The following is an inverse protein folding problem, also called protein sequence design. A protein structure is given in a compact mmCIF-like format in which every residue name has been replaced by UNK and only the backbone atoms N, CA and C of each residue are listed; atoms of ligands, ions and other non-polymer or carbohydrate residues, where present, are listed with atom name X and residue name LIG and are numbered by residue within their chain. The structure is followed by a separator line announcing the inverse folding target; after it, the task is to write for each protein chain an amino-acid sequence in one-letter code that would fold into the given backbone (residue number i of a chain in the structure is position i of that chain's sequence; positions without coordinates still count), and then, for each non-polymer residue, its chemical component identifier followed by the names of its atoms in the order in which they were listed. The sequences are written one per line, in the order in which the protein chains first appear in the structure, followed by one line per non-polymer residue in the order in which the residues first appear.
data_IF_217428764294
#
_entry.id   IF_217428764294
#
_cell.length_a   1.000
_cell.length_b   1.000
_cell.length_c   1.000
_cell.angle_alpha   90.00
_cell.angle_beta   90.00
_cell.angle_gamma   90.00
#
_symmetry.space_group_name_H-M   'P 1'
#
loop_
_entity.id
_entity.type
_entity.pdbx_description
1 polymer ?
#
# COMPACT_ATOMS: atom_id res chain seq x y z
N UNK A 1 6.56 3.25 -18.48
CA UNK A 1 6.59 2.51 -17.55
C UNK A 1 6.11 1.66 -17.28
N UNK A 2 6.03 0.43 -16.94
CA UNK A 2 4.80 -0.08 -16.63
C UNK A 2 3.71 0.25 -15.18
N UNK A 3 2.40 -0.43 -15.40
CA UNK A 3 1.61 0.58 -14.97
C UNK A 3 1.13 0.44 -13.28
N UNK A 4 2.20 -0.86 -12.78
CA UNK A 4 2.15 -1.28 -11.37
C UNK A 4 2.76 -0.56 -10.72
N UNK A 5 4.33 -0.06 -11.33
CA UNK A 5 5.28 0.75 -10.95
C UNK A 5 5.19 2.39 -10.92
N UNK A 6 3.99 2.97 -11.98
CA UNK A 6 3.21 4.23 -12.39
C UNK A 6 2.44 3.99 -11.23
N UNK A 7 1.78 3.13 -10.65
CA UNK A 7 0.50 3.61 -9.47
C UNK A 7 1.29 3.51 -7.98
N UNK A 8 2.84 2.79 -7.95
CA UNK A 8 3.01 2.56 -6.88
C UNK A 8 4.09 3.95 -6.82
N UNK A 9 4.35 4.45 -7.37
CA UNK A 9 5.66 5.82 -7.88
C UNK A 9 4.59 6.56 -6.86
N UNK A 10 3.13 6.63 -6.74
CA UNK A 10 2.15 7.59 -6.40
C UNK A 10 2.15 7.30 -5.04
N UNK A 11 2.33 6.42 -4.63
CA UNK A 11 2.05 6.04 -2.86
C UNK A 11 4.04 6.20 -2.38
N UNK A 12 3.68 7.18 -2.38
CA UNK A 12 4.89 8.21 -1.08
C UNK A 12 5.34 8.16 0.30
N UNK A 13 5.77 7.38 0.72
CA UNK A 13 5.99 7.02 1.78
C UNK A 13 6.12 8.59 3.12
N UNK A 14 5.78 8.27 3.78
CA UNK A 14 5.54 9.95 4.41
C UNK A 14 6.52 9.16 5.90
N UNK A 15 5.96 8.71 6.37
CA UNK A 15 6.40 8.22 7.45
C UNK A 15 6.31 6.50 7.64
N UNK A 16 7.60 6.06 8.19
CA UNK A 16 7.93 4.45 9.02
C UNK A 16 8.05 4.20 10.18
N UNK A 17 7.29 3.35 10.49
CA UNK A 17 7.69 2.59 11.78
C UNK A 17 7.77 0.69 11.60
N UNK A 18 8.53 0.35 12.19
CA UNK A 18 9.37 -1.05 12.24
C UNK A 18 9.58 -1.18 13.38
N UNK A 19 9.24 -2.69 14.35
CA UNK A 19 9.84 -3.45 15.03
C UNK A 19 9.95 -4.51 14.95
N UNK A 20 10.44 -5.40 16.27
CA UNK A 20 10.55 -7.00 16.33
C UNK A 20 9.29 -7.06 17.24
N UNK A 21 9.10 -8.12 17.43
CA UNK A 21 7.42 -8.64 18.46
C UNK A 21 7.99 -9.89 18.43
N UNK A 22 8.60 -10.84 19.82
CA UNK A 22 8.64 -11.82 20.65
C UNK A 22 7.39 -11.78 21.31
N UNK A 23 6.78 -12.74 20.60
CA UNK A 23 5.00 -12.90 21.53
C UNK A 23 5.07 -14.26 22.35
N UNK A 24 5.34 -14.78 23.81
CA UNK A 24 4.81 -15.98 24.43
C UNK A 24 3.75 -16.58 23.48
N UNK A 25 3.27 -17.75 24.78
CA UNK A 25 2.08 -17.69 24.32
C UNK A 25 0.76 -17.66 24.92
N UNK A 26 -0.26 -17.69 24.42
CA UNK A 26 -1.61 -17.17 24.64
C UNK A 26 -2.05 -15.77 24.66
N UNK A 27 -1.30 -15.47 23.74
CA UNK A 27 -1.77 -13.86 22.88
C UNK A 27 -2.75 -13.67 21.95
N UNK A 28 -3.20 -12.74 21.93
CA UNK A 28 -4.54 -12.29 21.09
C UNK A 28 -4.54 -10.85 20.89
N UNK A 29 -3.70 -9.90 19.96
CA UNK A 29 -3.46 -9.18 20.13
C UNK A 29 -4.37 -8.05 18.78
N UNK A 30 -5.27 -7.07 19.32
CA UNK A 30 -5.99 -6.24 18.15
C UNK A 30 -5.49 -4.86 18.18
N UNK A 31 -5.43 -4.65 16.51
CA UNK A 31 -4.89 -3.67 16.01
C UNK A 31 -6.06 -2.64 15.33
N UNK A 32 -6.27 -1.79 15.68
CA UNK A 32 -7.05 -0.57 15.27
C UNK A 32 -6.89 -0.52 13.86
N UNK A 33 -7.99 0.12 13.32
CA UNK A 33 -7.67 0.59 11.85
C UNK A 33 -6.57 1.50 11.61
N UNK A 34 -6.09 1.49 10.52
CA UNK A 34 -5.20 2.59 10.45
C UNK A 34 -4.85 2.94 8.85
N UNK A 35 -4.39 4.34 9.30
CA UNK A 35 -3.97 4.75 7.84
C UNK A 35 -2.02 4.15 7.04
N UNK A 36 -2.74 4.03 5.74
CA UNK A 36 -1.34 3.21 5.03
C UNK A 36 -1.21 2.11 5.08
N UNK A 37 -0.20 1.33 5.00
CA UNK A 37 0.02 -0.23 4.73
C UNK A 37 1.01 -0.98 6.34
N UNK A 38 0.40 -2.18 6.69
CA UNK A 38 0.97 -2.40 7.09
C UNK A 38 1.79 -3.69 6.42
N UNK A 39 3.18 -4.08 6.99
CA UNK A 39 3.43 -5.49 6.51
C UNK A 39 3.93 -5.80 7.84
N UNK A 40 4.24 -7.49 7.74
CA UNK A 40 4.64 -8.60 8.66
C UNK A 40 5.09 -9.77 8.22
N UNK A 41 6.71 -10.32 8.65
CA UNK A 41 6.53 -11.23 8.25
C UNK A 41 7.29 -12.62 9.43
N UNK A 42 6.61 -13.71 9.83
CA UNK A 42 7.25 -14.66 10.62
C UNK A 42 8.56 -15.19 10.56
N UNK A 43 9.02 -14.44 11.54
CA UNK A 43 10.46 -15.01 11.46
C UNK A 43 10.41 -16.16 12.25
N UNK A 44 10.11 -16.73 13.42
CA UNK A 44 9.58 -18.12 13.53
C UNK A 44 8.53 -18.43 14.79
N UNK A 45 8.08 -19.54 14.65
CA UNK A 45 6.75 -20.06 15.48
C UNK A 45 5.58 -19.91 14.19
N UNK A 46 4.25 -19.57 15.11
CA UNK A 46 3.27 -19.63 14.38
C UNK A 46 2.20 -18.62 14.80
N UNK A 47 1.19 -18.23 14.17
CA UNK A 47 -0.02 -17.60 14.95
C UNK A 47 -1.30 -17.33 13.48
N UNK A 48 -2.18 -16.76 13.89
CA UNK A 48 -3.51 -16.17 13.37
C UNK A 48 -3.29 -15.28 13.15
N UNK A 49 -4.11 -14.64 12.09
CA UNK A 49 -4.75 -13.32 11.21
C UNK A 49 -5.69 -13.48 10.84
N UNK A 50 -6.39 -12.50 11.66
CA UNK A 50 -8.00 -12.65 11.15
C UNK A 50 -8.01 -10.94 10.74
N UNK A 51 -8.82 -10.76 9.93
CA UNK A 51 -8.96 -9.14 9.43
C UNK A 51 -10.58 -8.67 9.55
N UNK A 52 -10.81 -7.44 9.94
CA UNK A 52 -12.20 -7.41 10.00
C UNK A 52 -12.98 -7.36 8.30
N UNK A 53 -13.97 -7.77 8.09
CA UNK A 53 -14.71 -8.24 6.86
C UNK A 53 -14.18 -9.00 5.91
N UNK A 54 -13.12 -10.13 6.83
CA UNK A 54 -12.55 -11.35 5.73
C UNK A 54 -13.28 -12.28 6.82
N UNK A 55 -14.01 -13.00 5.67
CA UNK A 55 -14.67 -14.03 6.89
C UNK A 55 -13.33 -15.39 7.41
N UNK A 56 -12.46 -15.56 6.77
CA UNK A 56 -11.44 -16.68 7.19
C UNK A 56 -10.22 -16.27 7.85
N UNK A 57 -9.80 -16.78 9.19
CA UNK A 57 -8.58 -15.90 9.31
C UNK A 57 -7.34 -17.09 8.71
N UNK A 58 -6.43 -16.67 8.28
CA UNK A 58 -5.38 -16.75 7.94
C UNK A 58 -4.57 -17.24 8.85
N UNK A 59 -3.71 -18.88 8.79
CA UNK A 59 -2.72 -19.57 9.32
C UNK A 59 -1.28 -18.94 9.11
N UNK A 60 -0.48 -18.23 9.78
CA UNK A 60 1.10 -17.53 9.24
C UNK A 60 1.84 -18.86 10.32
N UNK A 61 2.72 -19.13 9.52
CA UNK A 61 3.84 -19.81 10.02
C UNK A 61 5.46 -19.39 9.47
N UNK A 62 6.52 -19.50 10.26
CA UNK A 62 7.74 -19.06 9.88
C UNK A 62 8.07 -19.08 8.38
N UNK A 63 8.71 -17.96 8.00
CA UNK A 63 9.02 -17.61 6.80
C UNK A 63 7.82 -17.04 5.66
N UNK A 64 6.25 -16.96 6.23
CA UNK A 64 5.43 -16.19 5.72
C UNK A 64 5.57 -14.81 5.94
N UNK A 65 4.63 -13.82 4.71
CA UNK A 65 5.00 -12.55 4.98
C UNK A 65 3.45 -12.37 4.75
N UNK A 66 3.03 -11.31 5.51
CA UNK A 66 1.76 -10.58 5.05
C UNK A 66 1.91 -9.15 4.78
N UNK A 67 0.74 -8.37 3.93
CA UNK A 67 0.68 -7.29 3.79
C UNK A 67 -0.84 -7.31 4.28
N UNK A 68 -1.25 -5.64 4.82
CA UNK A 68 -2.71 -5.41 5.07
C UNK A 68 -2.79 -3.83 4.15
N UNK A 69 -2.83 -3.73 3.31
CA UNK A 69 -2.82 -2.66 2.03
C UNK A 69 -3.64 -1.27 2.76
N UNK A 70 -5.39 -2.17 2.93
CA UNK A 70 -6.31 -1.53 3.48
C UNK A 70 -6.61 -0.85 4.75
N UNK A 71 -6.04 -1.11 5.68
CA UNK A 71 -5.68 -0.05 6.91
C UNK A 71 -7.08 -1.17 7.61
N UNK A 72 -7.38 -1.85 7.64
CA UNK A 72 -8.66 -2.41 8.34
C UNK A 72 -8.29 -3.08 9.71
N UNK A 73 -8.53 -2.83 10.82
CA UNK A 73 -8.76 -3.45 12.38
C UNK A 73 -8.19 -4.74 11.80
N UNK A 74 -7.42 -5.67 12.75
CA UNK A 74 -6.75 -7.13 12.56
C UNK A 74 -6.44 -7.25 13.89
N UNK A 75 -6.68 -8.66 13.64
CA UNK A 75 -6.28 -9.38 15.30
C UNK A 75 -4.71 -10.38 14.91
N UNK A 76 -3.74 -10.79 15.50
CA UNK A 76 -2.75 -11.52 15.41
C UNK A 76 -3.21 -12.37 16.51
N UNK A 77 -3.24 -13.30 16.88
CA UNK A 77 -3.25 -14.86 18.09
C UNK A 77 -2.23 -15.75 17.70
N UNK A 78 -2.35 -16.05 19.22
CA UNK A 78 -1.61 -17.79 19.24
C UNK A 78 -2.96 -19.00 19.14
N UNK A 79 -4.14 -18.43 19.53
CA UNK A 79 -5.64 -19.00 19.41
C UNK A 79 -6.73 -17.83 19.09
N UNK A 80 -7.36 -18.22 18.25
CA UNK A 80 -8.68 -17.09 18.23
C UNK A 80 -10.06 -17.06 19.29
N UNK A 81 -9.32 -18.21 20.30
CA UNK A 81 -10.56 -18.31 21.30
C UNK A 81 -9.67 -17.30 22.20
N UNK A 82 -9.15 -16.51 22.45
CA UNK A 82 -8.47 -15.71 23.15
C UNK A 82 -9.08 -14.73 23.50
N UNK A 83 -9.20 -13.94 24.30
CA UNK A 83 -9.74 -12.69 24.07
C UNK A 83 -8.91 -11.40 23.42
N UNK A 84 -9.16 -10.74 23.01
CA UNK A 84 -8.38 -9.73 22.37
C UNK A 84 -8.17 -8.82 23.57
N UNK A 85 -6.41 -8.31 22.88
CA UNK A 85 -6.01 -6.79 24.15
C UNK A 85 -5.60 -6.32 23.00
N UNK A 86 -5.37 -4.77 23.34
CA UNK A 86 -5.62 -3.72 22.31
C UNK A 86 -4.27 -3.78 22.42
N UNK A 87 -3.59 -3.35 21.00
CA UNK A 87 -2.04 -3.31 20.98
C UNK A 87 -1.13 -2.15 21.59
N UNK A 88 -1.99 -1.25 21.33
CA UNK A 88 -1.42 0.20 22.37
C UNK A 88 -1.36 -0.26 24.11
N UNK A 89 -2.01 -1.09 24.59
CA UNK A 89 -2.08 -1.50 26.04
C UNK A 89 -0.94 -2.25 25.83
N UNK A 90 -0.24 -3.22 25.02
CA UNK A 90 0.57 -4.05 25.33
C UNK A 90 2.16 -3.33 24.27
N UNK A 91 2.28 -2.30 23.67
CA UNK A 91 3.17 -1.66 22.94
C UNK A 91 3.00 -0.22 23.40
N UNK A 92 2.97 0.26 24.15
CA UNK A 92 2.48 1.89 24.41
C UNK A 92 3.59 3.04 24.00
N UNK A 93 4.50 2.49 22.99
CA UNK A 93 5.27 3.23 22.91
C UNK A 93 5.85 3.07 21.48
N UNK A 94 5.95 3.88 20.46
CA UNK A 94 6.50 3.63 18.91
C UNK A 94 7.79 2.81 19.16
N UNK A 95 7.80 1.37 18.79
CA UNK A 95 8.96 0.66 19.32
C UNK A 95 10.09 1.17 17.91
N UNK A 96 9.70 1.77 16.98
CA UNK A 96 11.28 2.29 16.56
C UNK A 96 12.37 1.72 16.06
N UNK A 97 12.35 1.07 16.01
CA UNK A 97 13.33 -0.76 16.08
C UNK A 97 13.28 -1.50 17.40
N UNK A 98 12.83 -0.59 18.46
CA UNK A 98 13.00 -2.16 19.57
C UNK A 98 12.31 -3.28 19.53
N UNK A 99 12.74 -4.19 20.19
CA UNK A 99 11.86 -5.43 20.65
C UNK A 99 11.01 -5.35 21.24
N UNK A 100 10.23 -5.62 21.18
CA UNK A 100 8.79 -5.04 21.63
C UNK A 100 8.45 -7.13 22.04
N UNK A 101 8.37 -7.16 24.06
CA UNK A 101 8.10 -8.89 24.15
C UNK A 101 6.83 -8.61 24.99
N UNK A 102 5.76 -9.67 24.39
CA UNK A 102 4.58 -10.05 25.11
C UNK A 102 4.69 -11.23 25.24
N UNK A 103 4.03 -11.55 27.00
CA UNK A 103 4.05 -13.06 27.61
C UNK A 103 5.44 -13.71 27.93
N UNK A 104 6.28 -12.98 27.96
CA UNK A 104 7.64 -13.33 28.06
C UNK A 104 8.65 -13.95 26.82
N UNK A 105 8.00 -14.01 25.48
CA UNK A 105 8.22 -13.69 24.50
C UNK A 105 8.64 -15.34 23.84
N UNK A 106 9.30 -15.86 22.81
CA UNK A 106 9.83 -17.31 22.80
C UNK A 106 9.06 -18.37 21.99
N UNK A 107 7.73 -18.14 21.70
CA UNK A 107 6.72 -18.49 20.59
C UNK A 107 6.56 -18.19 19.87
N UNK A 108 6.47 -17.08 18.98
CA UNK A 108 6.55 -16.67 18.02
C UNK A 108 7.14 -15.19 17.75
N UNK A 109 8.22 -14.86 16.78
CA UNK A 109 8.73 -13.78 16.52
C UNK A 109 8.25 -13.46 15.08
N UNK A 110 7.65 -11.92 15.24
CA UNK A 110 7.67 -11.29 14.02
C UNK A 110 8.79 -10.27 14.14
N UNK A 111 9.01 -9.46 12.50
CA UNK A 111 9.17 -7.94 12.08
C UNK A 111 8.10 -7.82 11.40
N UNK A 112 7.61 -6.35 11.44
CA UNK A 112 6.64 -5.92 10.89
C UNK A 112 6.74 -4.22 11.18
N UNK A 113 6.44 -3.62 9.88
CA UNK A 113 6.11 -2.28 10.15
C UNK A 113 5.57 -1.62 9.55
N UNK A 114 5.03 -0.38 9.80
CA UNK A 114 3.65 0.42 9.02
C UNK A 114 4.49 1.28 8.24
N UNK A 115 4.07 1.63 6.99
CA UNK A 115 4.08 2.56 5.94
C UNK A 115 3.38 3.35 6.17
N UNK A 116 3.09 4.79 6.27
CA UNK A 116 2.06 5.84 6.30
C UNK A 116 2.44 6.55 5.20
N UNK A 117 1.87 6.84 3.62
CA UNK A 117 1.57 7.21 2.24
C UNK A 117 0.90 8.81 3.00
N UNK A 118 1.18 9.59 1.49
CA UNK A 118 1.19 10.92 1.40
C UNK A 118 -0.19 10.98 0.82
N UNK A 119 -1.82 11.61 0.96
CA UNK A 119 -2.67 11.96 0.46
C UNK A 119 -3.86 10.93 0.26
N UNK A 120 -4.50 11.94 -0.11
CA UNK A 120 -6.05 10.88 -0.32
C UNK A 120 -6.14 10.26 -1.46
N UNK A 121 -5.38 10.39 -2.47
CA UNK A 121 -4.86 9.57 -3.61
C UNK A 121 -4.54 8.32 -3.36
N UNK A 122 -3.70 8.44 -2.05
CA UNK A 122 -2.88 6.75 -1.69
C UNK A 122 -3.66 5.80 -0.96
N UNK A 123 -5.10 6.79 -0.53
CA UNK A 123 -6.23 5.90 0.31
C UNK A 123 -7.31 5.31 -1.08
N UNK A 124 -7.22 6.13 -1.75
CA UNK A 124 -8.27 5.54 -3.30
C UNK A 124 -7.56 4.42 -3.69
N UNK A 125 -6.24 4.32 -3.53
CA UNK A 125 -5.20 3.68 -4.63
C UNK A 125 -4.93 2.31 -3.63
N UNK A 126 -5.11 2.84 -2.59
CA UNK A 126 -5.19 1.46 -1.54
C UNK A 126 -6.44 0.81 -1.22
N UNK A 127 -7.62 1.58 -1.22
CA UNK A 127 -8.64 0.59 -0.84
C UNK A 127 -9.18 -0.07 -2.34
N UNK A 128 -8.45 0.22 -3.64
CA UNK A 128 -8.76 -1.03 -4.70
C UNK A 128 -7.73 -2.43 -4.37
N UNK A 129 -6.80 -2.19 -3.69
CA UNK A 129 -6.00 -3.27 -3.28
C UNK A 129 -6.66 -4.63 -2.19
N UNK A 130 -6.55 -5.67 -2.21
CA UNK A 130 -7.08 -6.78 -1.90
C UNK A 130 -6.84 -6.52 -0.12
N UNK A 131 -7.37 -6.81 0.87
CA UNK A 131 -7.70 -6.42 2.17
C UNK A 131 -6.17 -7.40 3.07
N UNK A 132 -5.90 -8.36 2.28
CA UNK A 132 -4.73 -9.39 2.73
C UNK A 132 -4.26 -9.73 1.37
N UNK A 133 -2.88 -9.27 1.31
CA UNK A 133 -1.75 -9.90 0.60
C UNK A 133 -0.91 -10.86 1.50
N UNK A 134 -1.24 -12.18 1.23
CA UNK A 134 -0.78 -13.29 2.08
C UNK A 134 0.61 -14.20 1.18
N UNK A 135 1.78 -14.49 1.12
CA UNK A 135 3.18 -14.86 0.19
C UNK A 135 3.03 -16.35 0.81
N UNK A 136 2.81 -17.75 0.48
CA UNK A 136 2.52 -18.89 0.81
C UNK A 136 3.99 -19.75 0.12
N UNK A 137 3.90 -19.48 -0.94
CA UNK A 137 4.74 -20.22 -1.51
C UNK A 137 6.54 -20.24 -1.64
N UNK A 138 6.59 -21.56 -1.34
CA UNK A 138 8.23 -21.16 -1.08
C UNK A 138 9.44 -20.54 -1.82
N UNK A 139 9.03 -20.61 -3.16
CA UNK A 139 9.81 -19.64 -4.29
C UNK A 139 10.09 -18.35 -4.14
N UNK A 140 8.19 -17.92 -3.84
CA UNK A 140 7.97 -16.67 -3.54
C UNK A 140 8.73 -16.04 -2.02
N UNK A 141 8.28 -17.34 -0.79
CA UNK A 141 9.52 -16.72 0.46
C UNK A 141 10.46 -16.33 0.24
N UNK A 142 11.49 -17.38 -0.31
CA UNK A 142 12.86 -17.03 -0.63
C UNK A 142 13.31 -15.36 -1.64
N UNK A 143 12.80 -14.98 -2.08
CA UNK A 143 12.50 -13.87 -2.75
C UNK A 143 12.23 -12.75 -1.35
N UNK A 144 11.54 -12.74 -0.59
CA UNK A 144 11.56 -11.54 0.54
C UNK A 144 11.99 -11.87 1.92
N UNK A 145 12.17 -13.31 2.03
CA UNK A 145 13.39 -13.70 2.92
C UNK A 145 14.37 -12.49 3.05
N UNK A 146 15.23 -12.52 1.88
CA UNK A 146 16.26 -11.59 2.34
C UNK A 146 15.87 -10.33 2.69
N UNK A 147 15.01 -9.52 2.46
CA UNK A 147 14.69 -8.26 2.91
C UNK A 147 14.12 -8.60 4.21
N UNK A 148 13.35 -9.34 4.54
CA UNK A 148 12.77 -9.72 6.29
C UNK A 148 14.43 -9.77 6.95
N UNK A 149 15.15 -10.69 6.56
CA UNK A 149 16.56 -10.97 7.71
C UNK A 149 17.14 -9.74 7.39
N UNK A 150 17.54 -8.92 6.37
CA UNK A 150 17.96 -7.39 6.60
C UNK A 150 17.37 -6.29 7.23
N UNK A 151 16.30 -6.75 7.03
CA UNK A 151 15.24 -5.55 8.05
C UNK A 151 15.34 -6.02 9.31
N UNK A 152 15.19 -7.19 9.91
CA UNK A 152 15.52 -7.57 11.36
C UNK A 152 16.77 -7.54 11.70
N UNK A 153 17.96 -7.64 11.04
CA UNK A 153 19.37 -6.99 11.74
C UNK A 153 19.28 -5.41 11.92
N UNK A 154 18.94 -4.42 10.68
CA UNK A 154 19.18 -3.21 10.72
C UNK A 154 18.09 -2.53 12.03
N UNK A 155 17.22 -3.18 12.32
CA UNK A 155 16.10 -2.93 13.32
C UNK A 155 17.07 -3.48 14.92
N UNK A 156 17.32 -4.91 14.89
CA UNK A 156 18.29 -5.14 16.26
C UNK A 156 19.57 -4.60 16.03
N UNK A 157 20.24 -3.77 15.37
CA UNK A 157 21.82 -3.73 15.53
C UNK A 157 21.60 -1.69 14.76
N UNK A 158 21.01 -1.31 15.14
CA UNK A 158 21.26 0.04 14.64
C UNK A 158 22.60 0.95 14.49
N UNK A 159 22.10 1.07 12.52
CA UNK A 159 23.50 1.54 12.40
C UNK A 159 23.48 2.63 11.68
N UNK A 160 24.49 4.13 11.63
CA UNK A 160 24.11 5.11 11.10
C UNK A 160 23.50 4.85 9.67
N UNK A 161 22.01 5.69 9.10
CA UNK A 161 21.34 5.38 7.97
C UNK A 161 20.79 3.89 8.05
N UNK A 162 20.65 3.18 8.58
CA UNK A 162 19.52 2.26 9.16
C UNK A 162 18.48 1.88 8.63
N UNK A 163 17.62 3.52 9.39
CA UNK A 163 16.09 3.77 9.17
C UNK A 163 15.95 4.05 8.00
N UNK A 164 16.64 4.81 6.64
CA UNK A 164 16.48 4.19 5.63
C UNK A 164 16.93 3.53 4.67
N UNK A 165 17.79 2.72 5.09
CA UNK A 165 18.03 1.14 4.76
C UNK A 165 16.42 0.23 4.75
N UNK A 166 16.27 0.43 6.28
CA UNK A 166 14.50 -0.65 6.68
C UNK A 166 13.58 0.12 5.84
N UNK A 167 13.39 1.48 5.68
CA UNK A 167 12.26 2.05 4.60
C UNK A 167 12.28 1.59 3.17
N UNK A 168 13.87 1.52 2.65
CA UNK A 168 13.40 0.95 1.16
C UNK A 168 13.25 -0.31 1.37
N UNK A 169 13.86 -1.27 2.21
CA UNK A 169 13.39 -2.80 2.32
C UNK A 169 11.93 -3.13 2.39
N UNK A 170 11.33 -2.20 3.43
CA UNK A 170 9.84 -1.76 3.47
C UNK A 170 8.90 -1.89 1.97
N UNK A 171 9.26 -0.74 1.24
CA UNK A 171 8.86 -0.54 -0.24
C UNK A 171 9.16 -1.62 -0.77
N UNK A 172 10.61 -2.19 -0.54
CA UNK A 172 10.47 -3.92 -1.85
C UNK A 172 9.51 -4.41 -1.40
N UNK A 173 9.39 -4.72 0.04
CA UNK A 173 8.74 -5.78 0.35
C UNK A 173 7.21 -5.35 -0.51
N UNK A 174 6.50 -4.73 -0.10
CA UNK A 174 5.41 -3.59 -0.78
C UNK A 174 5.18 -4.43 -2.19
N UNK A 175 6.00 -3.83 -3.12
CA UNK A 175 6.85 -4.38 -4.72
C UNK A 175 6.72 -5.60 -4.80
N UNK A 176 7.51 -6.22 -3.94
CA UNK A 176 7.27 -7.97 -4.03
C UNK A 176 6.03 -8.34 -3.47
N UNK A 177 5.39 -8.46 -3.00
CA UNK A 177 4.10 -8.65 -2.15
C UNK A 177 2.89 -8.28 -3.23
N UNK A 178 3.18 -7.67 -4.34
CA UNK A 178 2.05 -7.00 -4.88
C UNK A 178 2.46 -7.64 -5.85
N UNK A 179 3.12 -7.94 -6.73
CA UNK A 179 4.24 -8.57 -7.92
C UNK A 179 4.09 -10.32 -7.87
N UNK A 180 3.93 -10.91 -6.49
CA UNK A 180 3.90 -12.26 -6.09
C UNK A 180 2.16 -12.53 -6.36
N UNK A 181 1.65 -12.06 -5.51
CA UNK A 181 -0.21 -11.54 -5.42
C UNK A 181 -0.70 -11.47 -7.38
N UNK A 182 -0.05 -10.63 -7.72
CA UNK A 182 -0.56 -10.77 -9.50
C UNK A 182 0.13 -11.94 -10.25
N UNK A 183 0.96 -12.48 -9.65
CA UNK A 183 1.65 -13.70 -10.59
C UNK A 183 0.36 -15.33 -9.80
N UNK A 184 -0.15 -14.97 -8.69
CA UNK A 184 -0.66 -16.27 -8.81
C UNK A 184 -1.87 -16.08 -9.19
N UNK A 185 -2.48 -15.77 -10.18
CA UNK A 185 -3.39 -15.79 -11.17
C UNK A 185 -4.94 -15.66 -10.57
N UNK A 186 -5.59 -15.43 -9.79
CA UNK A 186 -6.56 -15.30 -9.31
C UNK A 186 -7.81 -15.14 -9.82
N UNK A 187 -8.13 -16.01 -10.32
CA UNK A 187 -9.28 -16.29 -11.59
C UNK A 187 -10.30 -15.57 -10.39
N UNK A 188 -11.15 -14.57 -11.16
CA UNK A 188 -12.56 -14.23 -10.94
C UNK A 188 -12.55 -12.83 -9.80
N UNK A 189 -11.40 -12.46 -9.96
CA UNK A 189 -11.12 -11.00 -9.04
C UNK A 189 -11.28 -10.03 -10.17
N UNK A 190 -12.13 -8.82 -9.52
CA UNK A 190 -12.14 -7.27 -10.53
C UNK A 190 -11.19 -6.59 -9.93
N UNK A 191 -11.12 -5.85 -10.38
CA UNK A 191 -9.53 -4.98 -10.42
C UNK A 191 -8.55 -4.48 -11.45
N UNK A 192 -7.73 -3.14 -11.43
CA UNK A 192 -7.32 -2.85 -11.79
C UNK A 192 -5.68 -3.83 -11.64
N UNK A 193 -5.42 -4.10 -10.52
CA UNK A 193 -4.31 -4.53 -10.65
C UNK A 193 -4.01 -6.22 -11.13
N UNK A 194 -5.58 -6.73 -11.03
CA UNK A 194 -5.79 -8.04 -11.50
C UNK A 194 -5.89 -7.98 -12.81
N UNK A 195 -6.07 -6.94 -13.71
CA UNK A 195 -6.35 -6.63 -15.06
C UNK A 195 -4.76 -6.44 -15.92
N UNK A 196 -4.05 -6.08 -14.66
CA UNK A 196 -2.56 -6.30 -15.69
C UNK A 196 -1.32 -7.59 -15.61
N UNK A 197 -2.45 -8.64 -15.03
CA UNK A 197 -2.08 -10.50 -15.38
C UNK A 197 -2.65 -10.14 -16.72
N UNK A 198 -3.31 -9.87 -17.25
CA UNK A 198 -3.97 -10.09 -18.95
C UNK A 198 -3.56 -9.06 -20.14
N UNK A 199 -2.64 -9.79 -20.52
CA UNK A 199 -1.47 -8.95 -21.55
C UNK A 199 -2.38 -8.11 -22.43
N UNK A 200 -3.52 -8.41 -22.31
CA UNK A 200 -4.56 -7.40 -23.91
C UNK A 200 -5.17 -6.13 -22.82
N UNK A 201 -5.83 -6.73 -21.21
CA UNK A 201 -5.90 -5.37 -20.52
C UNK A 201 -4.47 -4.79 -20.64
N UNK A 202 -4.13 -5.32 -20.01
CA UNK A 202 -2.36 -4.61 -19.87
C UNK A 202 -1.79 -3.85 -20.82
N UNK A 203 -1.66 -4.02 -21.75
CA UNK A 203 -1.47 -3.21 -23.03
C UNK A 203 -2.77 -1.52 -23.37
N UNK A 204 -3.65 -1.85 -22.80
CA UNK A 204 -4.44 -0.84 -22.74
C UNK A 204 -4.02 0.25 -21.77
N UNK A 205 -4.17 -0.60 -20.57
CA UNK A 205 -3.91 0.21 -19.58
C UNK A 205 -2.78 1.25 -19.46
N UNK A 206 -1.43 0.22 -19.56
CA UNK A 206 0.22 0.92 -20.22
C UNK A 206 -0.42 2.35 -20.99
N UNK A 207 -1.32 2.11 -21.85
CA UNK A 207 -1.24 2.93 -23.23
C UNK A 207 -1.89 3.78 -22.35
N UNK A 208 -2.73 4.11 -21.63
CA UNK A 208 -3.32 5.39 -20.41
C UNK A 208 -2.52 6.06 -19.92
N UNK A 209 -1.84 4.84 -19.32
CA UNK A 209 -0.60 5.49 -18.23
C UNK A 209 0.52 6.36 -18.92
N UNK A 210 1.10 6.13 -19.74
CA UNK A 210 1.86 6.54 -20.77
C UNK A 210 1.80 8.01 -21.35
N UNK A 211 0.63 8.10 -21.65
CA UNK A 211 -0.47 9.15 -22.61
C UNK A 211 -1.45 9.59 -21.90
N UNK A 212 -1.58 10.20 -20.48
CA UNK A 212 -2.63 10.15 -19.69
C UNK A 212 -3.35 11.89 -20.65
N UNK A 213 -2.88 12.64 -21.32
CA UNK A 213 -3.22 13.73 -21.65
C UNK A 213 -3.94 13.33 -23.24
N UNK A 214 -3.43 12.38 -23.94
CA UNK A 214 -4.34 12.01 -25.33
C UNK A 214 -5.88 11.98 -25.02
N UNK A 215 -6.38 12.32 -26.08
CA UNK A 215 -7.99 12.19 -25.85
C UNK A 215 -8.35 10.82 -26.41
N UNK A 216 -7.68 9.66 -25.91
CA UNK A 216 -7.94 8.19 -25.96
C UNK A 216 -9.75 8.36 -26.00
N UNK A 217 -10.01 7.29 -27.29
CA UNK A 217 -11.34 6.76 -27.37
C UNK A 217 -11.56 5.68 -27.06
N UNK A 218 -12.41 4.82 -26.91
CA UNK A 218 -12.62 3.37 -26.25
C UNK A 218 -12.32 2.69 -27.79
N UNK A 219 -12.41 3.06 -29.10
CA UNK A 219 -12.05 2.40 -30.24
C UNK A 219 -10.66 2.05 -30.37
N UNK A 220 -9.76 3.51 -30.04
CA UNK A 220 -8.11 3.05 -29.98
C UNK A 220 -7.51 1.73 -28.66
N UNK A 221 -8.23 2.65 -27.92
CA UNK A 221 -7.78 1.64 -26.56
C UNK A 221 -7.91 -0.06 -27.17
N UNK A 222 -9.14 -0.28 -27.62
CA UNK A 222 -9.74 -1.43 -28.10
C UNK A 222 -8.51 -2.14 -29.12
N UNK A 223 -8.10 -1.15 -30.08
CA UNK A 223 -6.91 -1.72 -31.43
C UNK A 223 -5.91 -2.07 -30.29
N UNK A 224 -5.28 -1.53 -29.49
CA UNK A 224 -4.22 -1.54 -28.79
C UNK A 224 -4.16 -3.07 -27.67
N UNK A 225 -5.73 -2.95 -27.33
CA UNK A 225 -6.17 -4.62 -26.64
C UNK A 225 -6.24 -5.96 -27.74
N UNK A 226 -5.80 -5.53 -28.97
CA UNK A 226 -6.24 -6.77 -30.59
C UNK A 226 -7.94 -6.98 -30.25
N UNK A 227 -9.40 -6.15 -30.05
CA UNK A 227 -10.43 -6.68 -29.69
C UNK A 227 -11.15 -5.09 -30.49
N UNK A 228 -12.13 -5.76 -30.86
CA UNK A 228 -13.31 -4.53 -30.93
C UNK A 228 -13.57 -3.67 -30.00
N UNK A 229 -14.18 -2.57 -30.47
CA UNK A 229 -15.03 -1.29 -29.49
C UNK A 229 -15.67 -2.07 -28.64
N UNK A 230 -16.78 -3.27 -28.85
CA UNK A 230 -18.00 -3.69 -28.20
C UNK A 230 -17.15 -3.90 -27.37
N UNK A 231 -16.22 -5.52 -27.98
CA UNK A 231 -15.53 -6.52 -26.59
C UNK A 231 -15.37 -6.13 -26.13
N UNK A 232 -13.70 -5.33 -26.21
CA UNK A 232 -13.33 -4.38 -25.33
C UNK A 232 -13.65 -3.49 -24.03
N UNK A 233 -14.61 -2.99 -24.65
CA UNK A 233 -15.66 -1.73 -23.43
C UNK A 233 -16.15 -3.11 -22.07
N UNK A 234 -16.95 -3.80 -22.59
CA UNK A 234 -17.50 -4.95 -22.11
C UNK A 234 -16.54 -5.98 -21.36
N UNK A 235 -15.36 -6.55 -21.47
CA UNK A 235 -14.26 -7.20 -21.08
C UNK A 235 -13.99 -6.06 -20.07
N UNK A 236 -13.09 -4.77 -20.58
CA UNK A 236 -12.14 -4.31 -19.70
C UNK A 236 -13.47 -4.13 -18.57
N UNK A 237 -15.05 -3.78 -18.76
CA UNK A 237 -15.56 -3.41 -17.63
C UNK A 237 -15.61 -4.74 -16.34
N UNK A 238 -15.71 -5.59 -17.27
CA UNK A 238 -15.48 -7.27 -16.26
C UNK A 238 -14.38 -7.18 -15.54
N UNK A 239 -13.15 -6.83 -16.10
CA UNK A 239 -11.96 -7.22 -15.33
C UNK A 239 -11.77 -6.05 -14.43
N UNK A 240 -11.92 -5.08 -14.96
CA UNK A 240 -11.42 -3.72 -14.17
C UNK A 240 -12.65 -3.10 -12.92
N UNK A 241 -13.70 -3.12 -13.30
CA UNK A 241 -14.70 -3.36 -12.83
C UNK A 241 -15.50 -1.99 -12.92
N UNK A 242 -14.66 -0.95 -14.07
CA UNK A 242 -15.23 0.33 -14.30
C UNK A 242 -14.87 0.26 -16.08
N UNK A 243 -15.79 1.61 -16.14
CA UNK A 243 -15.41 1.60 -17.98
C UNK A 243 -13.92 2.43 -18.37
N UNK A 244 -13.59 1.75 -19.26
CA UNK A 244 -12.01 2.16 -19.82
C UNK A 244 -12.13 3.74 -19.80
N UNK A 245 -13.05 5.01 -20.17
CA UNK A 245 -13.11 6.16 -19.76
C UNK A 245 -13.21 6.75 -18.28
N UNK A 246 -13.70 6.03 -17.47
CA UNK A 246 -13.96 5.85 -16.27
C UNK A 246 -12.59 5.78 -15.82
N UNK A 247 -11.80 5.23 -16.05
CA UNK A 247 -10.86 4.41 -15.38
C UNK A 247 -9.59 5.51 -15.50
N UNK A 248 -9.57 5.82 -17.11
CA UNK A 248 -8.77 7.06 -17.68
C UNK A 248 -8.81 8.49 -16.82
N UNK A 249 -10.13 8.78 -16.65
CA UNK A 249 -10.07 9.60 -15.47
C UNK A 249 -9.76 9.40 -14.16
N UNK A 250 -10.20 8.54 -12.99
CA UNK A 250 -9.60 8.68 -12.35
C UNK A 250 -8.17 8.08 -11.72
N UNK A 251 -7.10 7.75 -13.36
CA UNK A 251 -5.90 7.94 -13.58
C UNK A 251 -5.56 9.33 -13.40
N UNK A 252 -5.83 10.25 -14.53
CA UNK A 252 -5.85 11.23 -14.56
C UNK A 252 -5.62 12.21 -13.32
N UNK A 253 -6.83 11.81 -12.87
CA UNK A 253 -7.37 12.41 -10.89
C UNK A 253 -6.56 12.16 -9.64
N UNK A 254 -6.00 10.89 -10.14
CA UNK A 254 -4.88 10.45 -9.04
C UNK A 254 -3.41 10.94 -9.29
N UNK A 255 -2.83 11.28 -10.86
CA UNK A 255 -1.51 12.21 -11.07
C UNK A 255 -1.82 13.21 -10.59
N UNK A 256 -3.30 14.30 -10.92
CA UNK A 256 -3.53 15.61 -10.46
C UNK A 256 -3.32 15.65 -8.64
N UNK A 257 -3.53 14.64 -7.71
CA UNK A 257 -3.65 14.73 -6.26
C UNK A 257 -2.23 14.63 -6.13
N UNK A 258 -1.35 13.79 -6.73
CA UNK A 258 0.36 13.49 -6.68
C UNK A 258 0.83 15.29 -6.54
N UNK A 259 0.68 16.03 -7.96
CA UNK A 259 1.21 17.12 -8.61
C UNK A 259 0.83 17.79 -7.71
N UNK A 260 -0.89 18.18 -6.99
CA UNK A 260 -1.15 18.94 -6.50
C UNK A 260 -0.52 18.94 -4.86
N UNK A 261 0.02 17.79 -4.85
CA UNK A 261 0.49 17.83 -3.37
C UNK A 261 2.30 17.91 -2.95
N UNK A 262 2.74 17.54 -4.54
CA UNK A 262 4.24 17.75 -4.52
C UNK A 262 4.60 18.53 -5.11
N UNK A 263 4.15 19.37 -6.03
CA UNK A 263 4.88 20.80 -7.01
C UNK A 263 4.05 21.79 -6.85
N UNK A 264 4.45 22.34 -7.65
CA UNK A 264 3.93 24.22 -7.31
C UNK A 264 3.42 24.56 -8.13
N UNK A 265 3.02 23.64 -9.07
CA UNK A 265 2.42 23.78 -10.14
C UNK A 265 0.63 24.75 -10.35
N UNK A 266 0.33 25.43 -11.23
CA UNK A 266 -0.69 25.85 -10.95
C UNK A 266 -2.01 24.82 -10.95
N UNK A 267 -2.83 24.95 -10.97
CA UNK A 267 -4.45 24.19 -10.87
C UNK A 267 -4.75 24.11 -12.51
N UNK A 268 -4.68 25.07 -12.74
CA UNK A 268 -4.48 25.46 -14.77
C UNK A 268 -3.81 24.67 -15.04
N UNK A 269 -2.28 24.75 -15.03
CA UNK A 269 -1.29 23.96 -16.16
C UNK A 269 -1.53 22.44 -15.60
N UNK A 270 -1.78 22.33 -14.18
CA UNK A 270 -2.36 20.73 -14.05
C UNK A 270 -3.11 19.83 -14.78
N UNK A 271 -4.02 20.69 -14.99
CA UNK A 271 -5.61 20.57 -15.93
C UNK A 271 -5.34 20.26 -17.24
N UNK A 272 -4.62 21.57 -17.94
CA UNK A 272 -3.65 21.06 -19.13
C UNK A 272 -2.84 20.30 -19.68
N UNK A 273 -2.13 20.04 -18.47
CA UNK A 273 -1.25 18.63 -18.91
C UNK A 273 -1.41 17.19 -18.78
N UNK A 274 -3.42 17.05 -18.31
CA UNK A 274 -3.48 15.71 -17.85
C UNK A 274 -4.71 15.93 -19.53
N UNK A 275 -5.03 16.74 -19.87
CA UNK A 275 -5.76 16.47 -21.31
C UNK A 275 -7.12 17.18 -20.96
N UNK A 276 -7.49 18.31 -19.75
CA UNK A 276 -8.45 18.98 -19.91
C UNK A 276 -8.49 20.66 -20.26
N UNK A 277 -9.48 20.69 -21.43
CA UNK A 277 -9.52 21.83 -22.10
C UNK A 277 -10.17 23.12 -21.37
N UNK A 278 -10.74 22.85 -20.12
CA UNK A 278 -11.10 23.61 -19.22
C UNK A 278 -10.94 22.97 -17.37
N UNK A 279 -10.49 24.31 -16.97
CA UNK A 279 -10.43 24.22 -15.55
C UNK A 279 -12.12 23.98 -14.86
N UNK A 280 -12.59 24.26 -15.27
CA UNK A 280 -14.16 23.84 -14.87
C UNK A 280 -14.50 22.04 -14.81
N UNK A 281 -14.16 21.78 -16.15
CA UNK A 281 -13.92 20.25 -16.28
C UNK A 281 -13.22 19.37 -15.75
N UNK A 282 -12.00 19.91 -15.60
CA UNK A 282 -11.24 19.22 -14.86
C UNK A 282 -11.78 19.28 -13.08
N UNK A 283 -12.33 20.52 -12.70
CA UNK A 283 -12.84 20.58 -11.21
C UNK A 283 -13.85 19.82 -10.78
N UNK A 284 -14.60 19.53 -11.59
CA UNK A 284 -15.94 18.61 -11.46
C UNK A 284 -15.57 17.35 -11.78
N UNK A 285 -14.63 16.57 -12.22
CA UNK A 285 -13.83 15.60 -12.33
C UNK A 285 -13.14 15.25 -10.90
N UNK A 286 -12.15 15.93 -10.74
CA UNK A 286 -11.43 15.98 -9.61
C UNK A 286 -12.36 15.98 -8.21
N UNK A 287 -13.56 16.79 -8.20
CA UNK A 287 -14.27 17.07 -6.99
C UNK A 287 -14.79 15.29 -6.89
N UNK A 288 -15.66 14.61 -8.24
CA UNK A 288 -16.00 13.53 -8.03
C UNK A 288 -15.33 12.75 -7.76
N UNK A 289 -13.97 12.30 -7.81
CA UNK A 289 -13.27 11.34 -7.55
C UNK A 289 -12.39 11.88 -6.54
N UNK A 290 -12.01 12.85 -5.81
CA UNK A 290 -11.27 12.97 -5.07
C UNK A 290 -12.06 13.32 -3.77
N UNK A 291 -13.50 13.49 -3.86
CA UNK A 291 -14.71 14.04 -2.93
C UNK A 291 -14.57 15.51 -2.33
N UNK A 292 -13.55 15.99 -2.75
CA UNK A 292 -13.07 17.61 -2.58
C UNK A 292 -12.50 18.44 -3.56
N UNK A 293 -12.53 19.69 -3.80
CA UNK A 293 -12.29 20.20 -4.71
C UNK A 293 -10.61 20.63 -4.80
N UNK A 294 -10.29 21.05 -5.61
CA UNK A 294 -8.27 21.07 -5.91
C UNK A 294 -7.68 21.70 -4.51
N UNK A 295 -8.26 22.80 -4.33
CA UNK A 295 -7.86 24.21 -3.68
C UNK A 295 -7.83 23.55 -2.45
N UNK A 296 -9.59 22.58 -1.98
CA UNK A 296 -9.79 22.22 -0.40
C UNK A 296 -8.21 20.81 -0.47
N UNK A 297 -8.05 20.08 -1.46
CA UNK A 297 -6.98 19.32 -1.15
C UNK A 297 -6.01 19.77 -1.08
N UNK A 298 -5.34 20.65 -2.06
CA UNK A 298 -4.22 21.62 -1.82
C UNK A 298 -3.77 22.15 0.11
N UNK A 299 -4.92 22.65 0.45
CA UNK A 299 -5.07 23.06 1.50
C UNK A 299 -4.96 21.74 2.66
N UNK A 300 -5.59 20.93 2.45
CA UNK A 300 -5.26 19.49 3.39
C UNK A 300 -4.61 18.82 3.30
N UNK A 301 -3.10 19.24 2.31
CA UNK A 301 -2.08 18.57 2.07
C UNK A 301 -1.10 19.61 3.28
N UNK A 302 -0.96 20.41 2.70
CA UNK A 302 -0.26 21.89 3.93
C UNK A 302 -0.70 21.83 5.16
N UNK A 303 -1.73 21.20 5.31
CA UNK A 303 -2.41 21.55 7.07
C UNK A 303 -1.54 20.23 7.80
N UNK A 304 -1.62 19.19 7.06
CA UNK A 304 -0.78 17.87 7.57
C UNK A 304 0.42 17.97 7.66
N UNK A 305 1.13 18.73 7.18
CA UNK A 305 2.35 19.07 7.12
C UNK A 305 2.96 19.09 8.78
N UNK A 306 2.50 19.50 9.39
CA UNK A 306 3.03 19.96 10.97
C UNK A 306 2.74 19.50 12.10
N UNK A 307 1.86 17.69 11.92
CA UNK A 307 2.02 17.26 13.00
C UNK A 307 2.62 15.50 12.53
N UNK A 308 3.80 15.63 13.11
CA UNK A 308 4.91 14.43 13.32
C UNK A 308 5.59 14.48 12.78
N UNK A 309 7.05 15.65 12.65
CA UNK A 309 8.27 15.31 13.01
C UNK A 309 8.61 14.93 14.37
N UNK A 310 8.48 13.91 14.49
CA UNK A 310 9.01 13.68 15.71
C UNK A 310 10.51 14.14 16.10
N UNK A 311 10.82 14.59 16.63
CA UNK A 311 12.37 15.78 16.88
C UNK A 311 13.20 13.99 17.09
N UNK A 312 14.46 14.43 16.53
CA UNK A 312 15.42 13.41 16.46
C UNK A 312 15.83 13.58 18.09
N UNK A 313 16.06 12.23 18.62
CA UNK A 313 17.22 12.40 20.03
C UNK A 313 17.96 13.17 20.32
N UNK A 314 17.13 13.91 21.09
CA UNK A 314 19.02 14.68 21.45
C UNK A 314 20.11 13.46 21.59
N UNK A 315 21.49 14.25 21.63
CA UNK A 315 22.90 13.52 21.85
C UNK A 315 22.40 12.93 23.04
N UNK A 316 22.86 11.94 23.59
CA UNK A 316 23.15 11.70 25.11
C UNK A 316 24.79 12.33 25.58
N UNK A 317 24.44 13.37 26.50
CA UNK A 317 25.70 14.12 26.87
C UNK A 317 26.37 12.71 26.94
N UNK A 318 27.44 12.78 27.02
CA UNK A 318 28.06 11.94 27.45
C UNK A 318 29.10 13.10 28.59
N UNK A 319 28.23 12.96 29.89
CA UNK A 319 29.42 13.09 31.27
C UNK A 319 30.48 12.13 31.35
N UNK A 320 31.73 12.94 31.23
CA UNK A 320 32.68 12.99 31.72
C UNK A 320 33.55 12.62 32.87
#
# INVERSE_FOLDING_TARGET
MDPLSDVLSLLRPRAYRAGVFDLGRDFCIRFTEHEGIKYTAVVSGQCWLAVEGVPEAVRLTAGDCFLLPRGLASCLASDLTLTPVDAVTIFPVPLNGRIASCNGGGHCLLVGGHLVLTGKHSDILLAELPPIVHIRRESDKAAMRWCVERMNEELRNPQPGGFLVAQQLAYMILVQGLRLHLAEGLKGRVGWLFALSNKQMSAAITSMHDRPAHDWTVEELGQRAGMSRSTFAQRFKETVGVSPMEYLTRWRMLLAGDRIANTSDSISEIAQSLGYQSASAFTKAFKKIMGCSPREYNRSQNSGSHIGMAKPPEPIGTNL
#
